data_IF_012740306795
#
_entry.id   IF_012740306795
#
_cell.length_a   1.000
_cell.length_b   1.000
_cell.length_c   1.000
_cell.angle_alpha   90.00
_cell.angle_beta   90.00
_cell.angle_gamma   90.00
#
_symmetry.space_group_name_H-M   'P 1'
#
loop_
_entity.id
_entity.type
_entity.pdbx_description
1 polymer ?
#
# COMPACT_ATOMS: atom_id res chain seq x y z
N UNK A 1 21.87 7.75 -15.74
CA UNK A 1 21.09 6.57 -15.22
C UNK A 1 19.45 6.81 -15.30
N UNK A 2 18.54 6.47 -15.82
CA UNK A 2 17.16 6.87 -15.79
C UNK A 2 16.55 6.71 -14.55
N UNK A 3 16.06 8.01 -13.79
CA UNK A 3 15.21 8.12 -12.37
C UNK A 3 14.56 6.62 -12.88
N UNK A 4 13.87 6.56 -13.32
CA UNK A 4 12.72 5.33 -13.18
C UNK A 4 13.18 4.38 -12.63
N UNK A 5 14.88 3.65 -13.36
CA UNK A 5 15.62 2.46 -13.24
C UNK A 5 15.68 2.63 -11.68
N UNK A 6 16.26 3.41 -11.22
CA UNK A 6 16.64 3.38 -9.88
C UNK A 6 15.41 3.71 -8.99
N UNK A 7 14.30 4.57 -9.29
CA UNK A 7 13.04 4.18 -8.53
C UNK A 7 12.40 2.82 -8.49
N UNK A 8 12.62 1.90 -9.33
CA UNK A 8 12.05 0.67 -9.74
C UNK A 8 13.03 -0.33 -9.19
N UNK A 9 14.66 -0.19 -8.59
CA UNK A 9 15.27 -1.02 -7.99
C UNK A 9 15.34 -0.63 -6.73
N UNK A 10 14.82 0.47 -5.93
CA UNK A 10 14.46 0.63 -4.61
C UNK A 10 13.12 0.10 -4.75
N UNK A 11 12.23 -0.41 -5.04
CA UNK A 11 10.81 -0.97 -4.80
C UNK A 11 11.26 -2.21 -4.53
N UNK A 12 12.00 -3.06 -5.54
CA UNK A 12 12.19 -4.49 -5.48
C UNK A 12 13.26 -4.54 -4.45
N UNK A 13 13.73 -3.64 -3.97
CA UNK A 13 14.82 -3.82 -2.35
C UNK A 13 13.91 -3.91 -1.25
N UNK A 14 13.33 -3.45 -1.64
CA UNK A 14 11.42 -2.06 -0.46
C UNK A 14 10.96 -3.59 -0.04
N UNK A 15 10.63 -4.29 -1.04
CA UNK A 15 9.87 -5.55 -0.80
C UNK A 15 10.47 -6.63 -0.22
N UNK A 16 11.90 -6.67 -0.56
CA UNK A 16 12.65 -8.06 0.00
C UNK A 16 13.03 -7.73 1.20
N UNK A 17 12.97 -6.15 1.89
CA UNK A 17 13.75 -5.54 3.32
C UNK A 17 12.03 -5.90 3.89
N UNK A 18 10.90 -5.45 3.35
CA UNK A 18 9.59 -5.64 3.90
C UNK A 18 9.64 -7.23 4.13
N UNK A 19 9.45 -8.53 3.96
CA UNK A 19 9.59 -9.35 3.59
C UNK A 19 10.95 -9.96 5.22
N UNK A 20 11.93 -9.60 5.11
CA UNK A 20 12.85 -9.76 5.46
C UNK A 20 12.61 -9.37 7.42
N UNK A 21 11.24 -7.79 7.32
CA UNK A 21 11.32 -7.75 8.79
C UNK A 21 9.92 -8.53 9.05
N UNK A 22 9.13 -8.90 8.46
CA UNK A 22 8.08 -10.08 8.49
C UNK A 22 8.71 -11.44 9.21
N UNK A 23 9.33 -12.00 8.54
CA UNK A 23 9.94 -13.03 8.99
C UNK A 23 10.74 -13.35 10.23
N UNK A 24 11.47 -11.90 10.45
CA UNK A 24 12.43 -11.60 11.23
C UNK A 24 11.23 -11.64 12.91
N UNK A 25 10.28 -11.13 12.48
CA UNK A 25 9.04 -10.93 13.57
C UNK A 25 8.16 -12.03 14.30
N UNK A 26 8.08 -13.08 13.07
CA UNK A 26 7.42 -14.24 13.12
C UNK A 26 8.68 -14.85 13.94
N UNK A 27 10.07 -15.16 13.74
CA UNK A 27 11.33 -15.67 14.46
C UNK A 27 10.95 -15.11 15.82
N UNK A 28 11.17 -14.39 16.25
CA UNK A 28 11.13 -13.33 17.22
C UNK A 28 10.18 -13.72 17.96
N UNK A 29 9.17 -13.97 17.63
CA UNK A 29 7.97 -14.00 18.32
C UNK A 29 7.58 -15.54 18.69
N UNK A 30 8.95 -16.59 17.64
CA UNK A 30 8.73 -17.90 17.91
C UNK A 30 9.74 -18.63 18.65
N UNK A 31 10.26 -17.85 18.49
CA UNK A 31 11.97 -18.31 19.73
C UNK A 31 12.13 -17.95 21.22
N UNK A 32 12.97 -18.27 21.69
CA UNK A 32 14.16 -17.59 23.43
C UNK A 32 13.75 -16.31 22.97
N UNK A 33 13.36 -15.89 22.24
CA UNK A 33 13.15 -13.94 22.36
C UNK A 33 11.93 -13.71 22.27
N UNK A 34 10.87 -14.60 22.30
CA UNK A 34 9.35 -14.04 22.46
C UNK A 34 9.29 -12.77 24.00
N UNK A 35 9.62 -13.71 24.59
CA UNK A 35 9.41 -12.45 26.26
C UNK A 35 9.81 -11.00 25.99
N UNK A 36 11.27 -11.02 25.33
CA UNK A 36 11.67 -9.55 25.52
C UNK A 36 11.46 -8.98 24.47
N UNK A 37 10.16 -10.07 22.96
CA UNK A 37 9.45 -9.06 21.47
C UNK A 37 8.46 -8.50 22.49
N UNK A 38 7.96 -9.27 23.02
CA UNK A 38 6.14 -8.83 23.80
C UNK A 38 6.99 -7.75 24.82
N UNK A 39 7.50 -7.89 25.78
CA UNK A 39 7.91 -6.80 26.55
C UNK A 39 8.09 -5.50 25.79
N UNK A 40 9.00 -5.87 25.02
CA UNK A 40 9.42 -4.21 24.22
C UNK A 40 8.43 -3.78 23.26
N UNK A 41 7.51 -4.25 22.82
CA UNK A 41 6.03 -3.57 21.74
C UNK A 41 5.16 -3.18 22.76
N UNK A 42 5.42 -3.90 24.36
CA UNK A 42 4.44 -3.80 25.40
C UNK A 42 4.73 -2.48 26.48
N UNK A 43 5.96 -2.11 26.19
CA UNK A 43 6.56 -1.12 26.67
C UNK A 43 6.02 0.42 26.68
N UNK A 44 5.44 0.59 28.56
CA UNK A 44 4.77 1.57 27.99
C UNK A 44 6.10 3.20 27.68
N UNK A 45 5.56 3.55 26.71
CA UNK A 45 6.13 5.13 26.57
C UNK A 45 5.29 6.19 26.68
N UNK A 46 6.18 7.42 27.54
CA UNK A 46 5.38 8.78 27.92
C UNK A 46 5.97 9.54 27.36
N UNK A 47 5.04 10.75 26.62
CA UNK A 47 5.67 11.85 26.62
C UNK A 47 4.87 13.02 27.36
N UNK A 48 5.33 13.67 28.06
CA UNK A 48 4.52 15.08 28.52
C UNK A 48 5.37 16.25 28.18
N UNK A 49 4.68 17.42 28.50
CA UNK A 49 4.66 18.78 28.33
C UNK A 49 4.09 19.66 29.36
N UNK A 50 4.30 20.02 29.88
CA UNK A 50 2.97 20.11 31.08
C UNK A 50 1.92 19.60 31.78
N UNK A 51 0.84 19.91 31.65
CA UNK A 51 -0.44 18.82 31.50
C UNK A 51 -0.83 18.03 30.36
N UNK A 52 -0.14 18.34 28.93
CA UNK A 52 -0.25 17.59 27.86
C UNK A 52 1.06 16.23 28.14
N UNK A 53 -0.19 15.33 28.86
CA UNK A 53 0.78 13.99 28.35
C UNK A 53 -0.22 13.24 27.26
N UNK A 54 0.94 12.22 26.63
CA UNK A 54 0.22 11.09 25.83
C UNK A 54 1.41 9.77 26.27
N UNK A 55 0.53 9.03 26.69
CA UNK A 55 1.13 7.77 27.54
C UNK A 55 0.61 6.64 27.03
N UNK A 56 1.00 5.52 26.01
CA UNK A 56 0.90 4.62 24.81
C UNK A 56 2.00 3.55 25.38
N UNK A 57 1.80 2.14 24.95
CA UNK A 57 2.57 1.08 24.53
C UNK A 57 3.83 1.09 22.97
N UNK A 58 4.90 1.12 23.26
CA UNK A 58 5.65 1.03 21.82
C UNK A 58 5.17 0.66 20.63
N UNK A 59 4.04 -0.22 20.85
CA UNK A 59 3.44 -0.67 19.63
C UNK A 59 2.74 0.44 18.92
N UNK A 60 1.84 0.93 19.98
CA UNK A 60 0.92 1.89 19.49
C UNK A 60 1.48 3.28 18.90
N UNK A 61 3.09 3.71 19.29
CA UNK A 61 3.84 4.78 19.20
C UNK A 61 4.33 3.98 17.61
N UNK A 62 4.81 3.29 17.25
CA UNK A 62 4.73 2.56 16.16
C UNK A 62 3.89 3.14 14.98
N UNK A 63 2.86 2.71 15.15
CA UNK A 63 1.58 2.41 14.50
C UNK A 63 1.34 4.07 14.10
N UNK A 64 1.50 4.72 15.27
CA UNK A 64 0.56 6.23 14.95
C UNK A 64 1.24 7.45 14.32
N UNK A 65 2.88 6.94 14.86
CA UNK A 65 4.30 7.85 14.41
C UNK A 65 4.68 7.37 13.37
N UNK A 66 5.16 6.07 12.80
CA UNK A 66 5.50 5.67 11.40
C UNK A 66 4.38 5.88 10.31
N UNK A 67 3.25 5.15 10.83
CA UNK A 67 1.91 5.44 10.16
C UNK A 67 1.87 7.01 9.37
N UNK A 68 1.93 7.77 10.45
CA UNK A 68 1.75 9.40 10.02
C UNK A 68 2.85 9.81 8.68
N UNK A 69 3.77 9.24 8.94
CA UNK A 69 5.09 9.70 7.94
C UNK A 69 5.18 8.41 6.56
N UNK A 70 4.59 7.70 6.95
CA UNK A 70 4.03 7.19 5.69
C UNK A 70 3.17 7.76 4.68
N UNK A 71 1.59 7.94 5.63
CA UNK A 71 0.35 8.79 5.09
C UNK A 71 0.95 10.62 4.58
N UNK A 72 1.98 10.79 5.26
CA UNK A 72 2.39 11.77 4.61
C UNK A 72 3.31 11.62 3.27
N UNK A 73 3.87 10.71 3.19
CA UNK A 73 4.51 10.34 2.06
C UNK A 73 3.25 10.35 0.61
N UNK A 74 2.04 9.37 1.21
CA UNK A 74 1.33 9.05 0.12
C UNK A 74 0.45 10.49 -0.51
N UNK A 75 0.44 11.02 0.99
CA UNK A 75 -0.48 12.67 0.44
C UNK A 75 0.16 13.28 -0.45
N UNK A 76 1.63 13.31 0.02
CA UNK A 76 2.46 13.87 -0.83
C UNK A 76 2.27 13.70 -2.67
N UNK A 77 2.75 11.95 -2.97
CA UNK A 77 2.29 11.72 -3.86
C UNK A 77 1.18 11.94 -4.80
N UNK A 78 0.13 12.06 -3.99
CA UNK A 78 -1.70 12.28 -4.47
C UNK A 78 -1.52 13.26 -4.16
N UNK A 79 -1.30 14.10 -4.12
CA UNK A 79 -1.06 15.95 -4.29
C UNK A 79 -0.45 16.36 -5.56
N UNK A 80 0.85 15.64 -5.78
CA UNK A 80 1.96 15.66 -7.25
C UNK A 80 1.08 14.64 -7.97
N UNK A 81 0.16 13.42 -8.01
CA UNK A 81 -0.10 12.69 -9.24
C UNK A 81 -1.53 13.31 -9.79
N UNK A 82 -2.39 13.92 -8.89
CA UNK A 82 -3.81 14.74 -9.38
C UNK A 82 -3.29 16.35 -9.55
N UNK A 83 -2.17 17.01 -9.60
CA UNK A 83 -1.56 18.61 -9.85
C UNK A 83 -1.04 18.02 -11.28
N UNK A 84 -0.07 16.88 -11.18
CA UNK A 84 1.12 16.96 -12.08
C UNK A 84 1.40 15.75 -12.90
N UNK A 85 0.15 14.72 -12.52
CA UNK A 85 0.60 13.56 -12.60
C UNK A 85 -0.22 13.05 -13.51
N UNK A 86 -0.20 11.25 -13.46
CA UNK A 86 -1.20 10.51 -14.54
C UNK A 86 -2.89 10.43 -13.96
N UNK A 87 -2.97 11.31 -12.85
CA UNK A 87 -4.38 11.55 -12.07
C UNK A 87 -5.10 12.97 -12.96
N UNK A 88 -3.82 13.61 -13.62
CA UNK A 88 -4.57 15.10 -14.32
C UNK A 88 -5.63 14.82 -15.57
N UNK A 89 -5.70 13.53 -16.41
CA UNK A 89 -6.12 13.13 -17.27
C UNK A 89 -7.52 12.44 -17.17
N UNK A 90 -8.79 12.42 -16.79
CA UNK A 90 -9.72 11.40 -17.01
C UNK A 90 -10.02 10.24 -17.81
N UNK A 91 -9.34 10.45 -18.98
CA UNK A 91 -9.28 8.62 -19.65
C UNK A 91 -8.23 7.90 -19.32
N UNK A 92 -7.11 8.59 -18.25
CA UNK A 92 -6.64 7.71 -18.12
C UNK A 92 -6.65 7.19 -16.88
N UNK A 93 -7.67 7.72 -16.34
CA UNK A 93 -7.69 7.28 -15.03
C UNK A 93 -8.83 6.69 -14.52
N UNK A 94 -9.54 6.41 -15.81
CA UNK A 94 -11.13 5.89 -15.65
C UNK A 94 -10.75 4.24 -15.04
N UNK A 95 -9.89 3.93 -16.22
CA UNK A 95 -9.55 2.13 -15.34
C UNK A 95 -9.11 1.71 -14.72
N UNK A 96 -8.33 2.11 -13.61
CA UNK A 96 -7.29 2.20 -12.27
C UNK A 96 -8.41 2.34 -11.29
N UNK A 97 -9.12 3.66 -11.77
CA UNK A 97 -10.11 3.89 -10.33
C UNK A 97 -11.12 3.22 -10.18
N UNK A 98 -12.48 2.58 -11.09
CA UNK A 98 -12.52 1.80 -11.23
C UNK A 98 -12.58 0.44 -10.71
N UNK A 99 -11.34 0.19 -10.97
CA UNK A 99 -10.39 -0.90 -10.82
C UNK A 99 -10.53 -1.20 -9.06
N UNK A 100 -9.84 -0.25 -8.44
CA UNK A 100 -9.87 0.34 -7.08
C UNK A 100 -11.05 0.02 -5.91
N UNK A 101 -11.96 1.38 -6.96
CA UNK A 101 -13.31 0.87 -6.25
C UNK A 101 -14.09 -0.20 -6.37
N UNK A 102 -13.79 -1.06 -7.12
CA UNK A 102 -14.40 -3.25 -7.51
C UNK A 102 -13.62 -3.53 -6.41
N UNK A 103 -12.56 -3.15 -6.03
CA UNK A 103 -10.95 -3.85 -5.58
C UNK A 103 -11.16 -3.26 -4.11
N UNK A 104 -11.82 -2.56 -3.20
CA UNK A 104 -12.70 -2.30 -2.08
C UNK A 104 -13.47 -2.58 -1.95
N UNK A 105 -14.61 -2.52 -2.77
CA UNK A 105 -15.83 -3.19 -2.26
C UNK A 105 -16.37 -4.70 -2.30
N UNK A 106 -15.60 -5.35 -3.41
CA UNK A 106 -16.19 -6.56 -3.27
C UNK A 106 -15.34 -7.38 -2.10
N UNK A 107 -14.02 -6.69 -1.71
CA UNK A 107 -13.13 -7.58 -0.16
C UNK A 107 -14.68 -7.23 1.00
N UNK A 108 -14.86 -5.80 0.80
CA UNK A 108 -15.46 -5.38 1.91
C UNK A 108 -16.82 -6.54 2.20
N UNK A 109 -17.58 -6.63 0.91
CA UNK A 109 -18.84 -7.40 0.68
C UNK A 109 -18.61 -8.82 1.50
N UNK A 110 -17.42 -8.92 0.88
CA UNK A 110 -17.20 -10.81 1.23
C UNK A 110 -16.87 -10.80 2.66
N UNK A 111 -16.52 -9.93 3.24
CA UNK A 111 -15.89 -9.97 4.45
C UNK A 111 -17.30 -9.52 5.63
N UNK A 112 -18.07 -8.83 5.19
CA UNK A 112 -19.48 -8.73 5.44
C UNK A 112 -20.44 -10.07 5.51
N UNK A 113 -20.33 -10.61 4.50
CA UNK A 113 -21.57 -11.89 3.92
C UNK A 113 -20.53 -12.97 5.13
N UNK A 114 -19.58 -13.00 5.57
CA UNK A 114 -18.84 -13.77 6.39
C UNK A 114 -18.98 -13.53 7.68
N UNK A 115 -19.19 -12.44 8.44
CA UNK A 115 -19.01 -11.75 9.55
C UNK A 115 -19.80 -10.98 9.87
N UNK A 116 -20.50 -10.47 8.99
CA UNK A 116 -21.74 -9.55 9.68
C UNK A 116 -22.78 -9.66 10.13
N UNK A 117 -23.21 -10.98 10.64
CA UNK A 117 -23.86 -11.78 11.68
C UNK A 117 -23.41 -11.52 13.22
N UNK A 118 -22.26 -11.11 13.32
CA UNK A 118 -21.31 -11.07 14.75
C UNK A 118 -21.17 -9.67 14.88
N UNK A 119 -21.88 -8.66 15.71
CA UNK A 119 -21.54 -7.24 16.11
C UNK A 119 -20.28 -6.79 16.52
N UNK A 120 -19.38 -7.76 17.42
CA UNK A 120 -18.02 -7.67 17.26
C UNK A 120 -17.19 -7.44 16.26
N UNK A 121 -17.43 -8.40 14.94
CA UNK A 121 -16.78 -8.83 13.99
C UNK A 121 -17.06 -7.52 12.90
N UNK A 122 -17.94 -6.85 12.57
CA UNK A 122 -18.40 -5.81 11.66
C UNK A 122 -17.59 -4.81 11.21
N UNK A 123 -16.89 -4.27 12.38
CA UNK A 123 -15.57 -2.97 12.27
C UNK A 123 -14.59 -3.75 11.39
N UNK A 124 -14.19 -4.55 11.32
CA UNK A 124 -13.03 -5.31 10.42
C UNK A 124 -13.06 -5.23 8.88
N UNK A 125 -14.36 -4.82 8.56
CA UNK A 125 -14.69 -5.04 6.90
C UNK A 125 -13.67 -3.97 5.91
N UNK A 126 -12.96 -3.46 6.74
CA UNK A 126 -12.17 -2.89 5.83
C UNK A 126 -10.39 -3.53 5.68
N UNK A 127 -10.77 -3.95 6.50
CA UNK A 127 -9.33 -5.22 6.88
C UNK A 127 -9.10 -5.36 5.40
N UNK A 128 -9.79 -6.26 4.32
CA UNK A 128 -9.15 -6.68 3.22
C UNK A 128 -9.82 -6.03 2.03
N UNK A 129 -9.26 -4.60 2.23
CA UNK A 129 -9.74 -3.69 1.14
C UNK A 129 -8.17 -2.75 0.35
N UNK A 130 -7.32 -3.10 1.68
CA UNK A 130 -6.43 -2.21 1.51
C UNK A 130 -5.07 -3.56 0.88
N UNK A 131 -4.18 -2.53 0.18
CA UNK A 131 -2.98 -3.15 -0.67
C UNK A 131 -1.89 -2.58 0.13
N UNK A 132 -0.89 -3.52 -0.08
CA UNK A 132 0.67 -3.27 0.15
C UNK A 132 1.26 -2.96 -1.05
N UNK A 133 1.43 -2.07 -1.90
CA UNK A 133 2.43 -1.25 -2.76
C UNK A 133 3.76 -1.66 -3.13
N UNK A 134 4.46 -1.74 -1.95
CA UNK A 134 5.69 -1.98 -1.71
C UNK A 134 5.82 -3.23 -1.71
N UNK A 135 5.09 -4.62 -1.10
CA UNK A 135 5.33 -5.79 -1.48
C UNK A 135 4.54 -6.21 -2.72
N UNK A 136 3.74 -5.82 -3.14
CA UNK A 136 3.24 -6.24 -4.45
C UNK A 136 3.64 -5.76 -5.74
N UNK A 137 5.06 -4.34 -5.84
CA UNK A 137 5.64 -4.64 -6.62
C UNK A 137 6.85 -5.34 -6.32
N UNK A 138 7.00 -5.50 -5.32
CA UNK A 138 8.47 -6.45 -5.04
C UNK A 138 8.40 -7.51 -5.66
N UNK A 139 7.07 -8.21 -5.52
CA UNK A 139 6.95 -9.63 -6.32
C UNK A 139 6.62 -9.19 -7.51
N UNK A 140 6.46 -8.33 -7.97
CA UNK A 140 6.30 -8.13 -9.47
C UNK A 140 7.25 -8.01 -10.29
N UNK A 141 8.53 -7.48 -9.57
CA UNK A 141 9.56 -6.96 -10.06
C UNK A 141 10.15 -8.04 -10.02
N UNK A 142 10.76 -9.28 -8.87
CA UNK A 142 10.63 -10.33 -9.17
C UNK A 142 11.09 -11.43 -10.38
N UNK A 143 9.91 -11.23 -11.29
CA UNK A 143 9.52 -11.45 -12.60
C UNK A 143 10.52 -10.97 -13.40
N UNK A 144 11.85 -9.84 -12.93
CA UNK A 144 12.44 -8.82 -14.01
C UNK A 144 11.93 -8.36 -15.24
N UNK A 145 13.24 -8.31 -16.31
CA UNK A 145 12.47 -7.25 -17.41
C UNK A 145 11.24 -7.70 -18.35
N UNK A 146 10.78 -8.81 -18.28
CA UNK A 146 9.49 -9.48 -19.37
C UNK A 146 8.30 -8.48 -18.59
N UNK A 147 7.92 -7.83 -17.49
CA UNK A 147 6.88 -7.20 -17.12
C UNK A 147 7.07 -5.95 -17.94
N UNK A 148 5.60 -5.88 -18.60
CA UNK A 148 5.34 -4.73 -19.11
C UNK A 148 5.14 -3.53 -18.18
N UNK A 149 5.74 -2.10 -18.80
CA UNK A 149 5.10 -0.73 -18.39
C UNK A 149 4.08 -0.61 -17.67
N UNK A 150 2.88 -0.48 -18.73
CA UNK A 150 1.98 -1.00 -18.68
C UNK A 150 1.54 -1.25 -17.15
N UNK A 151 1.83 -2.77 -16.96
CA UNK A 151 1.44 -3.35 -16.07
C UNK A 151 1.88 -2.74 -14.61
N UNK A 152 3.13 -2.62 -14.62
CA UNK A 152 3.41 -1.55 -13.53
C UNK A 152 2.87 -0.50 -12.63
N UNK A 153 2.50 0.24 -13.91
CA UNK A 153 1.74 1.94 -13.58
C UNK A 153 -0.06 1.59 -13.39
N UNK A 154 -0.24 0.52 -13.83
CA UNK A 154 -1.40 0.01 -13.40
C UNK A 154 -1.67 -0.23 -12.14
N UNK A 155 -0.75 -1.30 -11.68
CA UNK A 155 -0.92 -1.99 -10.43
C UNK A 155 -0.20 -0.28 -9.09
N UNK A 156 0.61 0.57 -9.48
CA UNK A 156 0.97 1.28 -8.69
C UNK A 156 -0.53 2.31 -8.71
N UNK A 157 -0.82 2.76 -10.21
CA UNK A 157 -2.26 3.19 -9.41
C UNK A 157 -3.37 3.05 -8.63
N UNK A 158 -3.41 1.14 -8.95
CA UNK A 158 -4.75 0.82 -7.88
C UNK A 158 -4.32 0.87 -6.72
N UNK A 159 -3.23 1.08 -6.67
CA UNK A 159 -2.62 0.88 -4.84
C UNK A 159 -2.84 2.20 -4.35
N UNK A 160 -2.28 3.09 -5.40
CA UNK A 160 -2.47 4.39 -4.52
C UNK A 160 -3.99 5.01 -4.35
N UNK A 161 -4.91 4.20 -5.60
CA UNK A 161 -6.52 4.53 -5.29
C UNK A 161 -6.83 3.86 -4.29
N UNK A 162 -6.46 2.64 -3.52
CA UNK A 162 -7.14 1.75 -2.84
C UNK A 162 -6.29 2.65 -1.22
N UNK A 163 -5.40 3.38 -0.89
CA UNK A 163 -5.37 3.78 -0.21
C UNK A 163 -5.58 5.01 0.08
N UNK A 164 -5.65 5.79 -0.64
CA UNK A 164 -6.57 7.32 -0.77
C UNK A 164 -8.07 6.49 -0.24
N UNK A 165 -8.44 5.63 -0.59
CA UNK A 165 -10.26 5.13 0.02
C UNK A 165 -9.64 4.48 1.24
N UNK A 166 -9.03 3.94 1.60
CA UNK A 166 -8.53 3.51 3.11
C UNK A 166 -8.23 4.42 4.08
N UNK A 167 -7.47 6.19 3.38
CA UNK A 167 -7.77 7.20 4.22
C UNK A 167 -9.13 7.72 4.66
N UNK A 168 -9.65 8.02 3.34
CA UNK A 168 -10.95 8.19 3.72
C UNK A 168 -12.05 7.39 4.50
N UNK A 169 -12.26 5.99 4.53
CA UNK A 169 -12.70 4.91 5.34
C UNK A 169 -12.27 5.19 6.51
N UNK A 170 -10.54 5.23 6.97
CA UNK A 170 -10.46 6.00 8.28
C UNK A 170 -10.97 6.90 9.12
N UNK A 171 -10.85 7.95 8.58
CA UNK A 171 -11.51 9.46 8.40
C UNK A 171 -12.92 9.27 8.79
N UNK A 172 -13.77 8.25 8.03
CA UNK A 172 -15.15 8.43 8.33
C UNK A 172 -15.87 7.45 9.29
N UNK A 173 -15.15 6.38 9.35
CA UNK A 173 -15.66 4.74 10.25
C UNK A 173 -14.97 4.73 11.17
N UNK A 174 -13.81 5.15 11.67
CA UNK A 174 -12.94 4.94 12.95
C UNK A 174 -12.53 6.01 14.18
N UNK A 175 -13.04 7.40 13.87
CA UNK A 175 -12.99 8.61 14.26
C UNK A 175 -13.88 8.37 15.72
N UNK A 176 -13.64 8.72 17.14
CA UNK A 176 -14.02 8.69 18.36
C UNK A 176 -14.04 9.69 19.08
N UNK A 177 -14.09 10.16 20.19
CA UNK A 177 -13.97 10.55 21.24
C UNK A 177 -13.35 12.20 20.76
N UNK A 178 -14.13 12.64 20.19
CA UNK A 178 -13.83 14.29 19.47
C UNK A 178 -13.82 15.21 20.54
N UNK A 179 -12.36 15.79 20.41
CA UNK A 179 -11.88 16.79 21.55
C UNK A 179 -11.64 18.10 20.77
N UNK A 180 -12.99 19.01 20.81
CA UNK A 180 -13.25 20.27 19.94
C UNK A 180 -11.82 21.02 20.17
N UNK A 181 -11.52 21.70 21.47
CA UNK A 181 -10.33 22.09 21.23
C UNK A 181 -9.13 22.12 20.98
N UNK A 182 -8.92 20.55 21.11
CA UNK A 182 -7.19 20.05 20.56
C UNK A 182 -7.56 20.05 18.54
N UNK A 183 -8.79 19.49 18.19
CA UNK A 183 -8.86 19.64 17.02
C UNK A 183 -8.96 21.45 16.23
N UNK A 184 -9.72 22.11 17.18
CA UNK A 184 -9.52 23.28 16.59
C UNK A 184 -7.42 23.82 16.70
N UNK A 185 -6.77 23.57 17.74
CA UNK A 185 -5.86 23.62 17.64
C UNK A 185 -5.10 22.96 16.08
N UNK A 186 -5.53 21.87 16.18
CA UNK A 186 -4.65 20.96 14.80
C UNK A 186 -5.06 21.16 13.49
N UNK A 187 -6.48 22.13 13.15
CA UNK A 187 -6.60 22.67 11.99
C UNK A 187 -6.35 23.94 12.06
N UNK A 188 -6.18 24.91 13.22
CA UNK A 188 -5.34 26.06 12.92
C UNK A 188 -3.52 26.16 12.62
N UNK A 189 -3.04 24.56 13.44
CA UNK A 189 -2.11 24.73 12.42
C UNK A 189 -1.57 24.42 10.99
N UNK A 190 -2.89 23.70 10.34
CA UNK A 190 -2.69 23.15 9.05
C UNK A 190 -3.40 24.74 8.44
N UNK A 191 -4.43 25.54 9.00
CA UNK A 191 -3.81 26.72 8.60
C UNK A 191 -3.08 27.86 8.03
N UNK A 192 -2.24 27.70 9.15
CA UNK A 192 -1.21 28.96 8.99
C UNK A 192 -0.02 27.99 8.04
N UNK A 193 0.03 26.71 7.99
CA UNK A 193 0.78 25.60 6.75
C UNK A 193 0.22 26.12 5.79
N UNK A 194 -1.08 26.56 5.58
CA UNK A 194 -1.73 27.14 4.49
C UNK A 194 -1.17 28.34 3.99
N UNK A 195 -1.22 29.28 5.05
CA UNK A 195 -1.05 30.55 5.01
C UNK A 195 0.29 30.35 4.60
N UNK A 196 1.05 29.58 4.87
CA UNK A 196 2.87 29.75 4.43
C UNK A 196 2.72 29.11 3.21
N UNK A 197 2.36 28.34 2.61
CA UNK A 197 2.18 28.02 1.20
C UNK A 197 1.88 29.41 0.07
N UNK A 198 0.35 29.68 0.59
CA UNK A 198 -0.02 31.21 -0.11
C UNK A 198 0.49 32.27 -0.28
N UNK A 199 1.86 32.51 0.63
CA UNK A 199 2.86 33.03 1.03
C UNK A 199 4.05 32.99 0.12
N UNK A 200 4.52 31.52 -0.09
CA UNK A 200 5.14 31.18 -0.77
C UNK A 200 6.32 30.75 -0.39
N UNK A 201 6.32 30.56 1.10
CA UNK A 201 7.57 29.95 2.01
C UNK A 201 7.76 28.95 1.44
N UNK A 202 8.79 28.30 0.49
CA UNK A 202 9.35 27.66 0.08
C UNK A 202 10.04 26.47 0.92
N UNK A 203 10.49 26.73 2.21
CA UNK A 203 11.15 26.09 2.93
C UNK A 203 10.48 24.97 4.10
N UNK A 204 10.77 24.07 3.95
CA UNK A 204 9.86 22.56 4.22
C UNK A 204 9.47 22.63 6.25
N UNK A 205 10.92 23.38 6.71
CA UNK A 205 11.16 22.83 7.90
C UNK A 205 9.97 23.67 8.85
N UNK A 206 9.52 24.69 8.86
CA UNK A 206 8.43 25.30 9.38
C UNK A 206 6.85 24.49 9.11
N UNK A 207 6.46 23.58 7.83
CA UNK A 207 5.46 23.17 7.91
C UNK A 207 5.82 21.81 8.77
N UNK A 208 7.21 20.78 8.71
CA UNK A 208 7.49 19.78 9.23
C UNK A 208 7.23 20.08 11.12
N UNK A 209 8.00 21.37 11.28
CA UNK A 209 7.48 21.49 12.76
C UNK A 209 6.30 21.42 13.47
N UNK A 210 5.58 22.41 12.37
CA UNK A 210 3.65 22.58 12.73
C UNK A 210 2.90 21.60 12.63
N UNK A 211 3.18 20.55 11.71
CA UNK A 211 3.26 18.74 11.49
C UNK A 211 2.83 18.07 12.77
N UNK A 212 4.30 18.33 13.50
CA UNK A 212 4.43 17.60 15.07
C UNK A 212 3.20 17.64 15.41
N UNK A 213 3.13 19.47 16.22
CA UNK A 213 2.05 19.78 16.64
C UNK A 213 0.75 19.34 16.33
N UNK A 214 0.69 19.47 14.91
CA UNK A 214 -0.59 19.28 14.57
C UNK A 214 -0.71 17.75 14.84
N UNK A 215 -0.08 16.56 14.68
CA UNK A 215 -0.26 15.11 14.78
C UNK A 215 -0.47 14.85 16.31
N UNK A 216 0.02 15.88 17.21
CA UNK A 216 -0.16 15.39 18.03
C UNK A 216 -1.19 16.00 18.50
N UNK A 217 -1.85 16.88 18.65
CA UNK A 217 -3.31 17.45 18.75
C UNK A 217 -4.44 16.16 18.06
N UNK A 218 -4.18 15.81 16.83
CA UNK A 218 -4.93 15.20 16.29
C UNK A 218 -4.93 13.46 16.72
N UNK A 219 -4.09 12.90 17.02
CA UNK A 219 -3.73 11.97 17.99
C UNK A 219 -4.51 12.44 19.32
N UNK A 220 -4.58 13.22 20.36
CA UNK A 220 -5.28 13.51 21.49
C UNK A 220 -6.50 13.92 21.38
N UNK A 221 -7.13 14.18 20.13
CA UNK A 221 -8.46 15.00 19.80
C UNK A 221 -9.49 14.07 19.37
N UNK A 222 -9.14 12.40 19.47
CA UNK A 222 -9.67 11.66 18.43
C UNK A 222 -10.18 11.11 17.36
N UNK A 223 -9.37 12.03 16.58
CA UNK A 223 -8.69 11.95 15.04
C UNK A 223 -7.78 11.19 14.62
N UNK A 224 -8.05 9.92 13.76
CA UNK A 224 -6.58 9.37 13.44
C UNK A 224 -4.89 10.36 13.14
N UNK A 225 -3.79 9.51 13.80
CA UNK A 225 -2.63 10.76 14.25
C UNK A 225 -2.06 10.81 12.24
N UNK A 226 -2.87 9.34 11.55
CA UNK A 226 -2.80 9.33 10.54
C UNK A 226 -2.76 10.57 9.14
N UNK A 227 -3.98 10.75 9.72
CA UNK A 227 -4.71 12.15 8.91
C UNK A 227 -3.99 13.02 9.01
N UNK A 228 -3.46 13.82 10.05
CA UNK A 228 -2.73 14.79 10.40
C UNK A 228 -1.31 14.63 9.21
N UNK A 229 -0.62 13.14 8.73
CA UNK A 229 0.27 13.31 8.14
C UNK A 229 -0.19 14.06 6.72
N UNK A 230 -1.27 13.05 6.01
CA UNK A 230 -2.40 13.52 4.83
C UNK A 230 -2.32 15.33 4.91
N UNK A 231 -2.99 15.38 5.55
CA UNK A 231 -3.63 16.38 5.89
C UNK A 231 -2.66 17.67 5.89
N UNK A 232 -1.33 17.60 6.29
CA UNK A 232 -0.13 18.48 6.76
C UNK A 232 0.27 17.86 5.08
N UNK A 233 0.27 17.12 4.19
CA UNK A 233 1.10 17.07 2.90
C UNK A 233 0.53 17.52 1.86
N UNK A 234 -0.96 17.90 1.80
CA UNK A 234 -1.75 18.39 0.94
C UNK A 234 -1.41 20.19 1.58
N UNK A 235 -1.08 20.63 2.70
CA UNK A 235 -0.30 22.00 2.72
C UNK A 235 0.95 22.34 2.05
N UNK A 236 1.53 21.54 1.70
CA UNK A 236 2.99 21.56 1.19
C UNK A 236 2.94 22.49 -0.41
N UNK A 237 3.94 23.14 -0.55
CA UNK A 237 3.80 23.55 -1.89
C UNK A 237 4.74 22.79 -2.51
N UNK A 238 3.33 23.07 -3.94
CA UNK A 238 4.02 21.92 -5.66
C UNK A 238 4.97 23.11 -6.11
N UNK A 239 4.92 24.22 -6.14
CA UNK A 239 5.07 25.49 -6.89
C UNK A 239 5.68 26.52 -6.34
N UNK A 240 6.66 27.43 -6.41
CA UNK A 240 7.24 28.47 -5.35
C UNK A 240 7.40 29.29 -6.79
N UNK A 241 6.32 30.48 -6.73
CA UNK A 241 6.88 31.40 -7.74
C UNK A 241 6.87 31.06 -9.16
N UNK A 242 7.63 31.78 -10.12
CA UNK A 242 7.79 30.74 -11.65
C UNK A 242 8.81 29.84 -12.12
N UNK A 243 9.08 29.29 -10.72
CA UNK A 243 10.16 28.27 -10.61
C UNK A 243 10.07 26.86 -11.19
N UNK A 244 11.04 26.70 -11.66
CA UNK A 244 11.25 25.36 -12.61
C UNK A 244 10.59 24.15 -11.64
N UNK A 245 10.25 23.09 -12.29
CA UNK A 245 10.32 21.85 -11.67
C UNK A 245 11.65 21.14 -10.67
N UNK A 246 12.64 21.60 -11.08
CA UNK A 246 13.85 21.14 -10.28
C UNK A 246 13.87 21.77 -8.78
N UNK A 247 12.77 22.60 -8.56
CA UNK A 247 13.11 24.13 -7.23
C UNK A 247 11.51 23.51 -6.49
N UNK A 248 10.97 22.19 -6.74
CA UNK A 248 9.61 21.75 -5.94
C UNK A 248 10.47 21.39 -4.48
N UNK A 249 9.32 22.19 -3.82
CA UNK A 249 9.69 21.51 -2.35
C UNK A 249 8.53 20.06 -1.65
N UNK A 250 8.14 20.07 -2.51
CA UNK A 250 7.15 18.90 -2.69
C UNK A 250 7.71 17.58 -3.10
N UNK A 251 8.25 17.41 -4.46
CA UNK A 251 8.96 17.16 -4.98
C UNK A 251 10.25 16.39 -4.22
N UNK A 252 11.14 17.39 -3.40
CA UNK A 252 12.39 17.17 -2.71
C UNK A 252 12.04 16.26 -1.65
N UNK A 253 10.89 16.75 -0.66
CA UNK A 253 10.50 15.74 0.22
C UNK A 253 10.14 14.57 -0.04
N UNK A 254 9.29 14.43 -0.66
CA UNK A 254 8.95 12.90 -1.32
C UNK A 254 10.19 12.25 -1.92
N UNK A 255 10.73 12.86 -2.39
CA UNK A 255 12.30 11.64 -3.07
C UNK A 255 12.86 11.70 -1.85
N UNK A 256 13.46 12.19 -1.14
CA UNK A 256 14.22 12.18 0.16
C UNK A 256 13.11 11.28 0.95
N UNK A 257 11.65 11.12 1.47
CA UNK A 257 11.29 10.74 2.31
C UNK A 257 11.20 9.36 2.05
N UNK A 258 10.59 8.96 0.44
CA UNK A 258 10.60 7.15 -0.13
C UNK A 258 11.39 6.28 0.29
N UNK A 259 13.00 6.40 0.87
CA UNK A 259 13.85 5.75 0.58
C UNK A 259 13.30 5.47 2.33
N UNK A 260 13.07 6.21 3.39
CA UNK A 260 13.28 6.53 4.57
C UNK A 260 11.65 5.43 5.22
N UNK A 261 11.03 5.50 4.13
CA UNK A 261 9.60 5.13 4.33
C UNK A 261 9.65 3.41 4.16
N UNK A 262 10.67 3.21 3.01
CA UNK A 262 10.38 2.02 1.95
C UNK A 262 11.80 1.31 2.93
N UNK A 263 13.13 1.44 3.54
CA UNK A 263 13.44 0.82 4.01
C UNK A 263 13.51 0.75 5.46
N UNK A 264 12.79 1.71 5.94
CA UNK A 264 12.71 2.20 7.63
C UNK A 264 11.63 2.03 8.13
N UNK A 265 10.43 2.95 8.04
CA UNK A 265 9.20 2.83 8.54
C UNK A 265 8.13 1.86 8.20
N UNK A 266 8.18 1.02 6.95
CA UNK A 266 7.37 0.13 6.66
C UNK A 266 8.14 -1.11 6.93
N UNK A 267 10.04 -1.27 7.24
CA UNK A 267 10.22 -2.74 7.90
C UNK A 267 9.74 -2.69 9.37
N UNK A 268 10.28 -1.54 9.68
CA UNK A 268 9.91 -1.06 11.19
C UNK A 268 8.26 -1.82 11.73
N UNK A 269 7.37 -1.04 11.17
CA UNK A 269 6.01 -1.34 11.03
C UNK A 269 5.96 -2.88 11.32
N UNK A 270 6.23 -3.61 10.15
CA UNK A 270 6.02 -4.68 9.86
C UNK A 270 6.59 -5.66 10.89
N UNK A 271 7.97 -5.28 11.69
CA UNK A 271 8.11 -5.92 12.62
C UNK A 271 7.22 -6.29 13.94
N UNK A 272 7.09 -4.87 13.83
CA UNK A 272 6.28 -4.83 15.16
C UNK A 272 4.34 -5.40 14.63
N UNK A 273 4.41 -5.35 14.08
CA UNK A 273 3.36 -5.85 13.64
C UNK A 273 2.74 -7.45 12.87
N UNK A 274 3.55 -8.10 12.32
CA UNK A 274 3.37 -8.89 11.87
C UNK A 274 3.90 -10.62 12.45
N UNK A 275 3.95 -10.13 13.73
CA UNK A 275 4.57 -11.32 14.98
C UNK A 275 3.61 -12.33 14.91
N UNK A 276 3.39 -13.23 14.54
CA UNK A 276 2.64 -14.14 15.23
C UNK A 276 2.78 -15.44 16.04
N UNK A 277 2.53 -16.03 17.02
CA UNK A 277 2.73 -17.81 17.54
C UNK A 277 2.47 -17.67 16.22
N UNK A 278 3.07 -19.23 15.65
CA UNK A 278 3.00 -20.35 14.31
C UNK A 278 2.03 -21.34 15.82
N UNK A 279 1.98 -21.73 16.67
CA UNK A 279 1.10 -22.53 17.72
C UNK A 279 -0.69 -21.85 16.84
N UNK A 280 -0.85 -20.76 16.92
CA UNK A 280 -2.02 -20.46 16.69
C UNK A 280 -2.38 -20.32 15.01
N UNK A 281 -1.48 -20.49 14.13
CA UNK A 281 -1.36 -21.28 12.95
C UNK A 281 -2.40 -22.68 12.93
N UNK A 282 -3.39 -22.93 13.13
CA UNK A 282 -3.83 -23.76 13.38
C UNK A 282 -5.09 -23.84 11.94
N UNK A 283 -5.82 -24.95 11.51
CA UNK A 283 -6.60 -24.91 10.53
C UNK A 283 -7.80 -24.18 10.66
N UNK A 284 -8.02 -24.94 12.28
CA UNK A 284 -9.18 -24.55 12.94
C UNK A 284 -8.93 -22.72 13.22
N UNK A 285 -7.86 -22.31 13.94
CA UNK A 285 -7.90 -20.77 13.99
C UNK A 285 -8.24 -19.80 12.87
N UNK A 286 -7.42 -20.43 11.19
CA UNK A 286 -7.58 -19.83 10.19
C UNK A 286 -9.13 -20.07 9.60
N UNK A 287 -9.65 -20.93 10.15
CA UNK A 287 -11.07 -20.91 9.57
C UNK A 287 -11.81 -20.24 10.66
N UNK A 288 -11.79 -19.61 11.91
CA UNK A 288 -12.69 -18.80 12.38
C UNK A 288 -12.83 -17.54 11.47
N UNK A 289 -14.42 -17.23 11.71
CA UNK A 289 -14.96 -16.10 10.86
C UNK A 289 -14.14 -15.24 10.58
N UNK A 290 -13.31 -14.21 11.80
CA UNK A 290 -12.70 -13.34 11.48
C UNK A 290 -11.42 -13.47 10.73
N UNK A 291 -10.02 -14.22 10.72
CA UNK A 291 -9.38 -14.69 9.85
C UNK A 291 -9.76 -15.25 8.45
N UNK A 292 -10.87 -16.10 8.20
CA UNK A 292 -11.40 -16.81 7.20
C UNK A 292 -11.79 -15.46 5.98
N UNK A 293 -12.64 -14.63 6.99
CA UNK A 293 -13.14 -13.29 6.09
C UNK A 293 -12.42 -12.54 5.42
N UNK A 294 -11.08 -12.13 6.55
CA UNK A 294 -10.32 -11.53 5.65
C UNK A 294 -9.31 -12.23 4.34
N UNK A 295 -8.91 -13.42 4.72
CA UNK A 295 -8.19 -14.11 3.80
C UNK A 295 -8.63 -14.10 3.01
N UNK A 296 -10.20 -14.63 2.48
CA UNK A 296 -11.18 -14.95 1.45
C UNK A 296 -11.60 -13.06 1.03
N UNK A 297 -11.93 -12.03 1.62
CA UNK A 297 -11.85 -10.90 0.90
C UNK A 297 -10.63 -10.84 0.29
N UNK A 298 -9.49 -11.09 0.85
CA UNK A 298 -8.10 -10.75 0.08
C UNK A 298 -7.89 -11.49 -1.19
N UNK A 299 -8.07 -12.62 -0.90
CA UNK A 299 -8.02 -13.81 -2.04
C UNK A 299 -9.20 -13.42 -3.44
N UNK A 300 -10.51 -13.41 -2.77
CA UNK A 300 -11.36 -13.91 -3.79
C UNK A 300 -11.90 -12.29 -4.14
N UNK A 301 -12.03 -11.18 -2.95
CA UNK A 301 -12.38 -10.02 -2.99
C UNK A 301 -11.91 -9.25 -4.24
N UNK A 302 -10.45 -9.26 -4.15
CA UNK A 302 -9.73 -8.51 -5.26
C UNK A 302 -9.14 -9.02 -6.28
N UNK A 303 -9.64 -10.02 -6.40
CA UNK A 303 -9.91 -11.17 -7.86
C UNK A 303 -11.19 -10.15 -8.46
N UNK A 304 -12.55 -10.37 -7.55
CA UNK A 304 -13.70 -10.02 -8.51
C UNK A 304 -13.66 -8.92 -8.46
N UNK A 305 -13.25 -8.28 -7.58
CA UNK A 305 -13.16 -6.38 -7.39
C UNK A 305 -12.53 -6.18 -8.64
N UNK A 306 -11.20 -5.70 -8.79
CA UNK A 306 -9.97 -5.20 -9.40
C UNK A 306 -10.17 -5.91 -10.87
N UNK A 307 -10.50 -7.19 -11.27
CA UNK A 307 -10.52 -8.07 -12.06
C UNK A 307 -11.75 -7.77 -13.15
N UNK A 308 -13.07 -8.18 -11.94
CA UNK A 308 -14.45 -7.81 -12.90
C UNK A 308 -14.59 -6.79 -12.84
N UNK A 309 -14.12 -5.59 -12.48
CA UNK A 309 -14.54 -4.07 -12.45
C UNK A 309 -13.79 -3.63 -13.68
N UNK A 310 -12.50 -4.56 -14.23
CA UNK A 310 -11.61 -3.62 -14.92
C UNK A 310 -12.48 -4.37 -16.37
N UNK A 311 -12.99 -5.90 -16.39
CA UNK A 311 -12.98 -6.64 -17.29
C UNK A 311 -14.76 -5.99 -17.58
N UNK A 312 -15.55 -5.31 -17.09
CA UNK A 312 -16.33 -5.00 -17.11
C UNK A 312 -16.10 -3.73 -17.97
N UNK A 313 -15.19 -2.80 -17.92
CA UNK A 313 -14.86 -1.20 -18.60
C UNK A 313 -14.57 -1.94 -20.13
N UNK A 314 -13.88 -2.92 -19.91
CA UNK A 314 -12.85 -3.27 -21.34
C UNK A 314 -13.85 -3.30 -22.23
N UNK A 315 -14.81 -5.03 -21.57
CA UNK A 315 -15.97 -5.70 -22.24
C UNK A 315 -16.92 -4.54 -23.32
N UNK A 316 -17.41 -3.85 -22.14
CA UNK A 316 -18.57 -2.58 -22.83
C UNK A 316 -17.53 -1.28 -23.06
N UNK A 317 -16.76 -1.61 -23.61
CA UNK A 317 -15.81 -0.76 -24.52
C UNK A 317 -15.84 0.74 -24.04
N UNK A 318 -15.32 0.85 -22.94
CA UNK A 318 -15.67 2.06 -22.04
C UNK A 318 -14.09 2.75 -21.71
N UNK A 319 -13.30 1.64 -21.44
CA UNK A 319 -11.74 1.54 -21.36
C UNK A 319 -11.17 0.61 -22.25
N UNK A 320 -9.83 0.77 -22.71
CA UNK A 320 -9.07 0.03 -23.38
C UNK A 320 -8.21 -0.92 -22.97
N UNK A 321 -7.88 -1.76 -23.16
CA UNK A 321 -6.97 -2.96 -22.74
C UNK A 321 -5.28 -2.04 -22.80
N UNK A 322 -4.43 -2.00 -21.67
CA UNK A 322 -3.25 -1.64 -21.40
C UNK A 322 -1.92 -1.68 -22.70
N UNK A 323 -1.60 -1.19 -23.22
CA UNK A 323 -0.80 -1.75 -24.12
C UNK A 323 0.51 -2.76 -23.83
N UNK A 324 0.88 -3.68 -24.15
CA UNK A 324 1.49 -5.19 -24.17
C UNK A 324 1.12 -5.91 -23.43
N UNK A 325 -0.32 -5.50 -22.56
CA UNK A 325 -1.10 -6.20 -21.66
C UNK A 325 -2.24 -7.71 -22.21
N UNK A 326 -2.25 -8.55 -21.65
CA UNK A 326 -3.28 -9.78 -22.05
C UNK A 326 -3.93 -10.02 -20.81
N UNK A 327 -5.09 -10.77 -20.75
CA UNK A 327 -6.04 -10.60 -19.48
C UNK A 327 -5.46 -11.62 -18.36
N UNK A 328 -4.54 -12.56 -18.91
CA UNK A 328 -3.77 -13.28 -17.75
C UNK A 328 -2.90 -12.79 -17.02
N UNK A 329 -2.68 -11.67 -18.06
CA UNK A 329 -1.69 -10.60 -16.75
C UNK A 329 -2.50 -9.39 -16.12
N UNK A 330 -3.29 -9.31 -16.60
CA UNK A 330 -4.74 -8.52 -15.59
C UNK A 330 -4.99 -9.27 -14.32
N UNK A 331 -5.44 -10.28 -14.84
CA UNK A 331 -5.57 -11.29 -13.24
C UNK A 331 -4.69 -11.83 -12.55
N UNK A 332 -2.84 -11.78 -13.12
CA UNK A 332 -2.38 -12.22 -12.43
C UNK A 332 -1.36 -11.25 -11.38
N UNK A 333 -2.37 -9.53 -12.02
CA UNK A 333 -1.79 -8.40 -11.20
C UNK A 333 -3.02 -8.35 -9.81
N UNK A 334 -4.11 -8.46 -10.19
CA UNK A 334 -5.18 -8.23 -9.69
C UNK A 334 -5.24 -9.23 -8.78
N UNK A 335 -4.42 -10.98 -8.43
CA UNK A 335 -3.81 -11.55 -7.67
C UNK A 335 -3.27 -10.97 -6.65
N UNK A 336 -1.83 -9.97 -7.58
CA UNK A 336 -0.63 -9.31 -6.21
C UNK A 336 -1.77 -8.09 -5.78
N UNK A 337 -2.54 -7.51 -5.82
CA UNK A 337 -3.71 -6.65 -5.77
C UNK A 337 -4.25 -7.20 -4.00
N UNK A 338 -4.16 -8.52 -4.11
CA UNK A 338 -4.92 -9.52 -2.62
C UNK A 338 -3.71 -9.16 -1.89
N UNK A 339 -2.81 -8.70 -1.94
CA UNK A 339 -1.60 -8.83 -0.82
C UNK A 339 -1.91 -7.61 0.01
N UNK A 340 -2.63 -7.64 1.21
CA UNK A 340 -2.66 -6.30 2.00
C UNK A 340 -2.25 -6.39 3.13
N UNK A 341 -0.69 -7.32 3.63
CA UNK A 341 0.01 -7.16 4.38
C UNK A 341 0.01 -5.73 5.30
N UNK A 342 0.99 -5.04 4.94
CA UNK A 342 1.44 -3.72 6.06
C UNK A 342 -0.08 -2.68 6.01
N UNK A 343 -0.81 -2.75 4.85
CA UNK A 343 -1.81 -1.91 5.26
C UNK A 343 -3.36 -2.55 5.53
N UNK A 344 -3.66 -3.81 5.23
CA UNK A 344 -4.13 -4.27 6.49
C UNK A 344 -3.82 -4.62 7.71
N UNK A 345 -3.01 -4.66 8.29
CA UNK A 345 -2.00 -4.97 9.13
C UNK A 345 -2.60 -3.74 10.02
N UNK A 346 -2.15 -2.35 9.61
CA UNK A 346 -2.77 -1.41 10.04
C UNK A 346 -4.04 -1.22 10.17
N UNK A 347 -4.89 -1.63 9.09
CA UNK A 347 -6.39 -0.97 9.49
C UNK A 347 -6.97 -1.92 10.79
N UNK A 348 -6.46 -3.28 10.52
CA UNK A 348 -6.59 -4.31 11.52
C UNK A 348 -6.76 -3.78 13.13
N UNK A 349 -5.17 -3.14 13.01
CA UNK A 349 -5.25 -2.68 14.57
C UNK A 349 -6.02 -1.33 14.84
N UNK A 350 -6.55 -0.72 13.80
CA UNK A 350 -7.76 0.16 14.14
C UNK A 350 -9.15 -0.25 14.42
N UNK A 351 -9.40 -1.25 13.88
CA UNK A 351 -10.01 -1.97 14.36
C UNK A 351 -10.64 -2.65 15.49
N UNK A 352 -9.37 -3.06 16.15
CA UNK A 352 -9.54 -3.86 17.09
C UNK A 352 -8.45 -3.63 17.98
N UNK A 353 -8.97 -3.57 19.30
CA UNK A 353 -8.15 -3.25 20.14
C UNK A 353 -7.93 -4.47 21.28
N UNK A 354 -8.54 -5.49 21.01
CA UNK A 354 -8.40 -7.08 21.64
C UNK A 354 -7.44 -7.67 21.18
N UNK A 355 -6.36 -7.94 22.05
CA UNK A 355 -5.10 -8.79 21.52
C UNK A 355 -5.86 -10.50 21.11
N UNK A 356 -6.80 -10.45 21.43
CA UNK A 356 -7.66 -12.10 21.19
C UNK A 356 -7.51 -11.86 19.41
N UNK A 357 -8.55 -10.83 19.23
CA UNK A 357 -8.82 -10.72 17.85
C UNK A 357 -7.94 -10.25 16.96
N UNK A 358 -6.90 -9.35 17.23
CA UNK A 358 -5.47 -9.38 16.51
C UNK A 358 -4.82 -9.68 16.34
N UNK A 359 -4.55 -11.28 17.11
CA UNK A 359 -4.09 -12.76 16.45
C UNK A 359 -4.67 -13.36 15.23
N UNK A 360 -5.73 -13.23 15.56
CA UNK A 360 -6.69 -13.84 14.22
C UNK A 360 -6.49 -12.51 12.97
N UNK A 361 -6.43 -11.47 13.18
CA UNK A 361 -6.34 -10.27 11.76
C UNK A 361 -5.04 -10.84 11.30
N UNK A 362 -3.84 -10.87 12.50
CA UNK A 362 -2.24 -11.12 11.69
C UNK A 362 -2.87 -12.75 10.79
N UNK A 363 -3.04 -13.70 11.78
CA UNK A 363 -3.21 -14.54 10.34
C UNK A 363 -3.72 -15.01 9.59
N UNK A 364 -5.13 -13.76 9.47
CA UNK A 364 -6.22 -13.80 8.22
C UNK A 364 -5.33 -13.07 7.14
N UNK A 365 -4.63 -11.68 7.30
CA UNK A 365 -3.95 -11.29 6.71
C UNK A 365 -2.79 -11.67 5.97
N UNK A 366 -1.93 -12.62 6.93
CA UNK A 366 -0.48 -13.26 6.11
C UNK A 366 -1.19 -14.43 5.69
N UNK A 367 -2.35 -14.72 5.59
CA UNK A 367 -2.34 -16.45 5.20
C UNK A 367 -2.77 -16.16 3.64
N UNK A 368 -4.37 -14.74 3.68
CA UNK A 368 -4.30 -13.78 2.41
C UNK A 368 -3.47 -13.48 1.49
N UNK A 369 -2.59 -12.72 2.16
CA UNK A 369 -1.59 -12.36 1.42
C UNK A 369 -0.42 -13.07 1.00
N UNK A 370 0.12 -14.13 1.35
CA UNK A 370 0.77 -15.46 0.99
C UNK A 370 0.25 -16.12 -0.09
N UNK A 371 -1.39 -16.28 0.21
CA UNK A 371 -1.81 -17.03 -0.64
C UNK A 371 -1.83 -16.42 -2.11
N UNK A 372 -2.66 -14.95 -2.18
CA UNK A 372 -2.70 -13.95 -2.86
C UNK A 372 -1.07 -13.77 -3.88
N UNK A 373 0.08 -13.58 -3.48
CA UNK A 373 1.13 -12.94 -3.37
C UNK A 373 1.81 -14.64 -4.05
N UNK A 374 1.53 -15.75 -3.83
CA UNK A 374 2.06 -17.04 -4.36
C UNK A 374 1.45 -17.11 -5.66
N UNK A 375 0.09 -17.10 -5.49
CA UNK A 375 -0.72 -17.25 -6.86
C UNK A 375 -0.55 -16.16 -8.02
N UNK A 376 -0.33 -15.04 -7.63
CA UNK A 376 -0.09 -14.54 -8.11
C UNK A 376 1.05 -14.46 -8.92
N UNK A 377 2.24 -14.54 -8.21
CA UNK A 377 3.62 -14.84 -8.95
C UNK A 377 3.67 -16.12 -9.54
N UNK A 378 3.21 -16.99 -9.45
CA UNK A 378 2.83 -18.34 -10.36
C UNK A 378 2.30 -18.42 -11.66
N UNK A 379 0.85 -17.58 -11.56
CA UNK A 379 0.38 -16.96 -12.70
C UNK A 379 1.31 -16.64 -13.71
N UNK A 380 1.66 -15.06 -13.50
CA UNK A 380 2.03 -14.40 -13.94
C UNK A 380 4.06 -14.96 -14.84
N UNK A 381 4.32 -15.20 -13.62
CA UNK A 381 5.83 -16.00 -14.33
C UNK A 381 5.49 -17.57 -15.38
N UNK A 382 4.73 -17.98 -15.27
CA UNK A 382 4.27 -18.89 -16.30
C UNK A 382 3.38 -18.52 -17.74
N UNK A 383 2.85 -17.06 -17.43
CA UNK A 383 2.73 -16.30 -18.69
C UNK A 383 3.74 -15.56 -19.59
N UNK A 384 4.71 -14.97 -18.50
CA UNK A 384 5.72 -14.71 -19.23
C UNK A 384 6.69 -15.61 -19.66
N UNK A 385 7.00 -16.91 -19.08
CA UNK A 385 7.73 -17.38 -20.08
C UNK A 385 6.99 -17.88 -21.57
N UNK A 386 6.14 -18.17 -20.86
CA UNK A 386 5.64 -18.97 -22.19
C UNK A 386 5.38 -17.68 -23.55
N UNK A 387 5.20 -16.22 -23.31
CA UNK A 387 5.82 -15.05 -24.27
C UNK A 387 7.17 -15.24 -24.83
N UNK A 388 8.14 -15.39 -23.55
CA UNK A 388 9.12 -15.61 -23.83
C UNK A 388 9.87 -16.71 -24.97
N UNK A 389 9.54 -17.84 -24.75
CA UNK A 389 9.73 -18.76 -25.61
C UNK A 389 8.93 -19.11 -27.00
N UNK A 390 8.10 -17.95 -27.08
CA UNK A 390 7.08 -17.91 -28.47
C UNK A 390 8.44 -16.98 -28.96
N UNK A 391 8.95 -15.50 -28.51
CA UNK A 391 9.38 -14.83 -29.20
C UNK A 391 11.00 -16.03 -29.57
N UNK A 392 11.32 -16.16 -28.83
CA UNK A 392 12.48 -17.28 -29.23
C UNK A 392 12.46 -18.05 -30.30
N UNK A 393 11.54 -18.85 -30.44
CA UNK A 393 11.24 -19.79 -32.04
C UNK A 393 10.54 -18.95 -32.61
N UNK A 394 10.05 -18.07 -32.69
CA UNK A 394 9.94 -16.91 -34.26
C UNK A 394 11.20 -16.57 -34.28
N UNK A 395 11.93 -15.73 -33.57
CA UNK A 395 13.34 -15.64 -34.27
C UNK A 395 14.24 -16.60 -34.72
N UNK A 396 13.85 -17.59 -34.44
CA UNK A 396 14.72 -18.93 -34.74
C UNK A 396 14.16 -19.30 -36.15
N UNK A 397 13.25 -19.24 -36.56
CA UNK A 397 12.29 -19.59 -37.54
C UNK A 397 12.62 -18.29 -38.70
N UNK A 398 12.47 -17.04 -38.18
CA UNK A 398 12.86 -15.52 -38.65
C UNK A 398 14.74 -15.71 -39.38
N UNK A 399 15.41 -16.22 -38.21
CA UNK A 399 17.08 -16.18 -39.12
C UNK A 399 17.25 -17.83 -40.08
N UNK A 400 16.45 -18.65 -40.09
CA UNK A 400 16.60 -19.75 -40.50
C UNK A 400 15.74 -19.41 -41.78
N UNK A 401 15.86 -18.44 -43.04
CA UNK A 401 15.46 -18.69 -44.54
C UNK A 401 16.39 -19.81 -45.11
N UNK A 402 15.43 -20.38 -46.50
CA UNK A 402 16.47 -21.65 -47.17
C UNK A 402 17.86 -21.13 -47.47
N UNK A 403 18.49 -21.64 -47.76
CA UNK A 403 20.03 -22.11 -48.18
C UNK A 403 20.21 -21.24 -49.74
N UNK A 404 20.79 -19.86 -49.43
CA UNK A 404 20.95 -18.91 -50.74
C UNK A 404 22.27 -19.96 -50.93
N UNK A 405 22.84 -20.93 -52.00
CA UNK A 405 23.21 -22.05 -52.88
C UNK A 405 22.33 -23.19 -53.42
N UNK A 406 21.80 -23.33 -54.79
CA UNK A 406 22.70 -22.52 -56.16
C UNK A 406 21.97 -22.26 -56.82
N UNK A 407 22.32 -21.31 -57.79
CA UNK A 407 22.27 -20.55 -59.41
C UNK A 407 23.36 -20.18 -59.39
N UNK A 408 23.38 -20.82 -60.80
CA UNK A 408 25.49 -20.49 -61.76
C UNK A 408 25.89 -21.95 -61.62
N UNK A 409 26.64 -22.25 -61.86
CA UNK A 409 26.86 -22.21 -63.41
C UNK A 409 26.61 -22.95 -64.42
N UNK A 410 26.33 -22.25 -65.84
CA UNK A 410 26.24 -23.35 -66.96
C UNK A 410 27.58 -23.27 -67.85
N UNK A 411 28.42 -24.17 -67.70
CA UNK A 411 29.58 -23.86 -69.27
C UNK A 411 29.79 -25.53 -69.54
#
# INVERSE_FOLDING_TARGET
>A
MNALKQFLTIESSAGLALLFAAIAAIIAHNSGLAPFYDRLLTTQVAVSIGSFAIEKPLLLWINDGLMAIFFFLIGLEIKREVLEGELSSAAQIALPAVAAIGGMVAPAAIYLAINGGDPSLVRGWAIPTATDIAFALGILMLLGRRVPLALKVFLTTVAVFDDLGAIVIIALFFTHDLSGLLLAFGIGGLGLCWLFNRIGVARTAPYIMIGIVVWACFLKSGVHATLAGVALALTIPLRVGHADRAASPLCHLEHGLHPWVAFMVLPAFAFANAGVKLDLLTFDAASAGLPLGIAAGLIFGKQIGVFGATWAMIRFGIARMPTGTNWAMLYGVSLLCGIGFTMSLFIGGLAFNDESLSAGVRVGVLSGSLISGILGYVLLNRVFARASAHRKRVRQRASGGPPVHARQEST
#
